data_IF_356707953866
#
_entry.id   IF_356707953866
#
_cell.length_a   1.000
_cell.length_b   1.000
_cell.length_c   1.000
_cell.angle_alpha   90.00
_cell.angle_beta   90.00
_cell.angle_gamma   90.00
#
_symmetry.space_group_name_H-M   'P 1'
#
loop_
_entity.id
_entity.type
_entity.pdbx_description
1 polymer ?
#
# COMPACT_ATOMS: atom_id res chain seq x y z
N UNK A 1 -14.03 14.64 46.90
CA UNK A 1 -13.63 14.75 46.08
C UNK A 1 -13.78 13.56 45.18
N UNK A 2 -14.93 13.27 44.80
CA UNK A 2 -15.30 12.04 44.11
C UNK A 2 -14.49 11.28 43.18
N UNK A 3 -13.67 10.22 43.12
CA UNK A 3 -13.05 9.33 42.11
C UNK A 3 -13.67 9.56 41.03
N UNK A 4 -13.64 9.42 40.33
CA UNK A 4 -13.59 9.00 38.61
C UNK A 4 -13.75 7.41 38.50
N UNK A 5 -14.47 6.54 38.70
CA UNK A 5 -13.83 5.35 38.43
C UNK A 5 -14.10 4.80 36.87
N UNK A 6 -13.15 4.53 36.59
CA UNK A 6 -12.86 3.94 34.94
C UNK A 6 -14.11 2.80 35.26
N UNK A 7 -14.86 3.05 33.88
CA UNK A 7 -15.49 1.79 33.19
C UNK A 7 -14.81 1.13 33.16
N UNK A 8 -14.37 -0.12 33.79
CA UNK A 8 -12.93 -1.39 32.84
C UNK A 8 -14.35 -2.07 32.45
N UNK A 9 -14.14 -2.30 31.12
CA UNK A 9 -14.72 -2.30 29.70
C UNK A 9 -14.89 -4.00 30.32
N UNK A 10 -15.95 -4.68 30.07
CA UNK A 10 -16.51 -6.62 30.12
C UNK A 10 -15.23 -6.66 28.86
N UNK A 11 -14.60 -7.49 28.56
CA UNK A 11 -14.21 -8.23 27.96
C UNK A 11 -14.93 -8.77 26.78
N UNK A 12 -15.07 -8.68 25.19
CA UNK A 12 -15.71 -9.53 24.75
C UNK A 12 -16.18 -11.11 24.88
N UNK A 13 -14.97 -11.78 24.81
CA UNK A 13 -15.17 -13.11 25.37
C UNK A 13 -15.82 -13.63 26.80
N UNK A 14 -15.60 -13.08 27.94
CA UNK A 14 -16.25 -12.61 29.33
C UNK A 14 -18.01 -12.24 29.11
N UNK A 15 -18.08 -11.83 28.13
CA UNK A 15 -19.81 -11.14 27.83
C UNK A 15 -20.97 -12.33 27.94
N UNK A 16 -21.92 -12.17 27.99
CA UNK A 16 -22.99 -12.71 27.90
C UNK A 16 -24.03 -12.30 26.75
N UNK A 17 -23.38 -11.80 25.67
CA UNK A 17 -23.67 -11.65 24.66
C UNK A 17 -23.20 -12.68 23.87
N UNK A 18 -24.50 -13.28 23.09
CA UNK A 18 -23.86 -14.25 21.68
C UNK A 18 -22.95 -13.95 20.87
N UNK A 19 -23.62 -12.78 20.21
CA UNK A 19 -22.90 -12.00 18.71
C UNK A 19 -21.76 -11.52 19.28
N UNK A 20 -21.01 -10.92 20.57
CA UNK A 20 -19.93 -10.58 20.67
C UNK A 20 -18.72 -11.56 20.83
N UNK A 21 -19.40 -12.57 21.59
CA UNK A 21 -18.65 -14.27 21.65
C UNK A 21 -18.02 -14.65 20.19
N UNK A 22 -19.20 -15.12 19.40
CA UNK A 22 -19.07 -15.03 18.21
C UNK A 22 -18.05 -13.98 17.40
N UNK A 23 -17.86 -13.12 17.52
CA UNK A 23 -17.11 -11.75 16.88
C UNK A 23 -15.70 -12.08 17.31
N UNK A 24 -15.92 -12.29 18.83
CA UNK A 24 -14.06 -12.78 19.32
C UNK A 24 -13.68 -14.21 19.05
N UNK A 25 -14.57 -14.99 18.96
CA UNK A 25 -14.10 -16.26 18.34
C UNK A 25 -13.66 -16.38 16.35
N UNK A 26 -14.31 -15.58 15.81
CA UNK A 26 -14.34 -15.39 14.34
C UNK A 26 -12.66 -14.55 14.29
N UNK A 27 -11.94 -13.63 15.31
CA UNK A 27 -10.51 -13.15 15.10
C UNK A 27 -9.34 -14.11 15.86
N UNK A 28 -9.95 -15.62 16.88
CA UNK A 28 -9.27 -15.79 17.65
C UNK A 28 -8.84 -17.74 16.60
N UNK A 29 -10.61 -18.05 15.76
CA UNK A 29 -10.09 -18.78 14.84
C UNK A 29 -10.30 -18.47 13.75
N UNK A 30 -9.84 -18.74 12.51
CA UNK A 30 -9.90 -18.04 11.16
C UNK A 30 -10.59 -18.91 10.50
N UNK A 31 -10.84 -20.70 11.10
CA UNK A 31 -11.76 -21.36 10.68
C UNK A 31 -13.28 -21.45 11.04
N UNK A 32 -13.82 -20.36 12.31
CA UNK A 32 -14.76 -20.52 12.32
C UNK A 32 -15.77 -19.95 11.49
N UNK A 33 -16.75 -20.14 11.11
CA UNK A 33 -17.41 -19.98 10.32
C UNK A 33 -19.01 -19.04 10.53
N UNK A 34 -19.25 -19.10 12.28
CA UNK A 34 -20.54 -19.05 12.10
C UNK A 34 -20.76 -17.63 11.82
N UNK A 35 -22.33 -17.34 11.59
CA UNK A 35 -22.01 -15.73 11.17
C UNK A 35 -23.29 -14.92 11.93
N UNK A 36 -23.09 -13.93 12.49
CA UNK A 36 -24.25 -12.93 13.09
C UNK A 36 -25.31 -12.23 12.17
N UNK A 37 -26.44 -12.58 11.82
CA UNK A 37 -27.06 -12.12 11.47
C UNK A 37 -27.74 -10.91 12.42
N UNK A 38 -28.09 -9.77 12.81
CA UNK A 38 -28.28 -8.81 13.16
C UNK A 38 -29.89 -8.20 12.73
N UNK A 39 -30.31 -8.61 11.66
CA UNK A 39 -31.80 -8.50 11.26
C UNK A 39 -31.86 -7.22 9.85
N UNK A 40 -32.51 -6.45 10.77
CA UNK A 40 -32.79 -5.17 9.86
C UNK A 40 -31.73 -4.22 10.28
N UNK A 41 -31.89 -3.00 9.71
CA UNK A 41 -30.74 -1.88 10.47
C UNK A 41 -31.51 -1.78 11.85
N UNK A 42 -32.87 -1.33 11.96
CA UNK A 42 -33.59 -1.25 13.02
C UNK A 42 -33.56 -2.10 14.29
N UNK A 43 -33.63 -3.13 13.99
CA UNK A 43 -33.47 -4.47 14.93
C UNK A 43 -31.41 -4.61 15.33
N UNK A 44 -31.10 -4.26 14.47
CA UNK A 44 -29.90 -3.79 14.22
C UNK A 44 -29.10 -2.85 15.74
N UNK A 45 -29.93 -1.88 15.20
CA UNK A 45 -29.70 -0.62 16.15
C UNK A 45 -30.49 -0.95 17.48
N UNK A 46 -31.67 -1.28 17.77
CA UNK A 46 -32.17 -1.75 19.02
C UNK A 46 -31.29 -3.40 20.05
N UNK A 47 -30.46 -3.22 19.52
CA UNK A 47 -30.03 -3.94 20.34
C UNK A 47 -29.21 -3.45 21.54
N UNK A 48 -29.24 -3.72 23.08
CA UNK A 48 -28.63 -2.76 24.24
C UNK A 48 -27.05 -3.73 24.76
N UNK A 49 -26.39 -4.55 23.85
CA UNK A 49 -25.26 -4.90 24.08
C UNK A 49 -23.97 -3.36 23.88
N UNK A 50 -23.35 -3.02 24.84
CA UNK A 50 -22.49 -1.90 24.94
C UNK A 50 -21.29 -2.18 24.18
N UNK A 51 -21.41 -3.33 23.82
CA UNK A 51 -20.04 -3.99 23.51
C UNK A 51 -19.64 -3.68 22.26
N UNK A 52 -20.81 -4.45 21.44
CA UNK A 52 -20.95 -4.43 19.63
C UNK A 52 -21.85 -3.53 19.11
N UNK A 53 -22.50 -2.49 19.99
CA UNK A 53 -23.55 -0.90 19.03
C UNK A 53 -22.31 0.00 18.72
N UNK A 54 -21.45 0.09 19.26
CA UNK A 54 -20.41 0.98 18.56
C UNK A 54 -20.11 0.56 17.38
N UNK A 55 -20.11 -0.70 16.70
CA UNK A 55 -19.33 -0.99 15.49
C UNK A 55 -21.42 -0.74 14.37
N UNK A 56 -22.20 -1.86 14.58
CA UNK A 56 -23.73 -1.54 14.32
C UNK A 56 -23.31 -0.31 14.09
N UNK A 57 -23.58 0.60 15.07
CA UNK A 57 -23.95 2.19 15.01
C UNK A 57 -22.99 3.33 13.78
N UNK A 58 -21.76 2.54 13.77
CA UNK A 58 -21.04 3.29 13.08
C UNK A 58 -20.79 2.93 11.77
N UNK A 59 -21.44 1.38 11.24
CA UNK A 59 -21.42 0.98 9.91
C UNK A 59 -22.78 1.38 9.21
N UNK A 60 -23.97 1.61 9.93
CA UNK A 60 -25.00 2.43 9.32
C UNK A 60 -24.73 4.05 9.29
N UNK A 61 -24.51 4.43 10.43
CA UNK A 61 -24.20 5.94 9.54
C UNK A 61 -22.91 6.00 8.42
N UNK A 62 -22.22 5.19 8.57
CA UNK A 62 -21.52 4.53 7.16
C UNK A 62 -22.18 4.51 5.80
N UNK A 63 -22.93 3.71 6.16
CA UNK A 63 -24.25 3.58 4.60
C UNK A 63 -25.41 4.51 4.21
N UNK A 64 -25.48 5.23 5.51
CA UNK A 64 -26.40 6.39 5.20
C UNK A 64 -26.37 7.27 4.01
N UNK A 65 -25.02 8.17 3.80
CA UNK A 65 -25.18 8.78 2.62
C UNK A 65 -24.93 7.79 1.01
N UNK A 66 -24.31 6.50 1.09
CA UNK A 66 -24.73 5.92 0.11
C UNK A 66 -25.74 5.18 -0.29
N UNK A 67 -26.74 5.21 0.48
CA UNK A 67 -28.41 4.52 0.24
C UNK A 67 -28.73 5.86 -0.99
N UNK A 68 -28.89 5.87 -1.80
CA UNK A 68 -29.99 7.00 -2.88
C UNK A 68 -31.19 6.62 -2.72
N UNK A 69 -31.62 7.98 -2.53
CA UNK A 69 -33.37 8.13 -3.05
C UNK A 69 -33.77 7.35 -3.92
N UNK A 70 -33.80 6.50 -4.67
CA UNK A 70 -34.24 5.60 -5.48
C UNK A 70 -33.75 4.03 -5.61
N UNK A 71 -33.31 3.51 -4.03
CA UNK A 71 -32.89 2.70 -4.04
C UNK A 71 -34.68 1.73 -3.37
N UNK A 72 -34.68 0.86 -3.70
CA UNK A 72 -36.07 -0.24 -3.56
C UNK A 72 -35.72 -1.24 -2.09
N UNK A 73 -36.85 -0.41 -0.81
CA UNK A 73 -36.44 -0.94 0.31
C UNK A 73 -36.18 -2.77 0.22
N UNK A 74 -35.52 -2.94 -0.34
CA UNK A 74 -35.39 -4.71 -0.42
C UNK A 74 -34.57 -5.10 0.68
N UNK A 75 -35.19 -5.01 2.13
CA UNK A 75 -34.18 -5.59 3.13
C UNK A 75 -33.31 -6.21 3.06
N UNK A 76 -32.08 -4.92 3.32
CA UNK A 76 -30.70 -4.58 3.77
C UNK A 76 -30.63 -5.21 5.22
N UNK A 77 -30.39 -6.50 5.65
CA UNK A 77 -29.93 -6.88 6.53
C UNK A 77 -28.46 -6.45 6.94
N UNK A 78 -28.18 -6.73 8.02
CA UNK A 78 -26.93 -6.29 8.47
C UNK A 78 -26.48 -7.49 9.18
N UNK A 79 -25.13 -8.14 8.67
CA UNK A 79 -24.46 -9.38 9.51
C UNK A 79 -23.18 -9.26 9.38
N UNK A 80 -22.29 -9.87 10.70
CA UNK A 80 -20.61 -9.95 10.55
C UNK A 80 -20.44 -11.32 9.86
N UNK A 81 -19.48 -11.65 9.41
CA UNK A 81 -19.22 -12.88 8.73
C UNK A 81 -17.82 -13.36 8.36
N UNK A 82 -17.03 -14.03 7.78
CA UNK A 82 -15.47 -14.08 7.40
C UNK A 82 -15.12 -13.00 6.57
N UNK A 83 -14.22 -12.59 6.70
CA UNK A 83 -13.19 -11.64 5.96
C UNK A 83 -12.87 -12.61 4.66
N UNK A 84 -11.90 -11.93 3.16
CA UNK A 84 -11.55 -12.97 2.39
C UNK A 84 -10.21 -13.63 3.13
N UNK A 85 -9.45 -13.53 4.06
CA UNK A 85 -8.33 -14.44 4.46
C UNK A 85 -7.93 -13.63 5.48
N UNK A 86 -7.28 -14.69 6.20
CA UNK A 86 -6.70 -14.56 7.53
C UNK A 86 -7.51 -14.22 9.04
N UNK A 87 -7.21 -13.71 10.62
CA UNK A 87 -8.22 -13.32 10.93
C UNK A 87 -9.17 -11.74 10.92
N UNK A 88 -9.48 -12.01 9.36
CA UNK A 88 -10.33 -10.55 9.22
C UNK A 88 -11.78 -10.50 9.55
N UNK A 89 -12.32 -9.96 10.17
CA UNK A 89 -13.50 -10.00 9.95
C UNK A 89 -14.29 -9.09 9.35
N UNK A 90 -15.56 -9.24 8.91
CA UNK A 90 -16.34 -8.67 7.53
C UNK A 90 -17.74 -7.96 8.45
N UNK A 91 -18.31 -6.56 8.20
CA UNK A 91 -19.59 -6.62 8.75
C UNK A 91 -20.09 -5.94 7.24
N UNK A 92 -21.44 -6.77 7.12
CA UNK A 92 -22.03 -6.45 5.51
C UNK A 92 -23.30 -6.36 5.86
N UNK A 93 -23.82 -5.52 4.54
CA UNK A 93 -25.17 -5.04 4.30
C UNK A 93 -25.54 -5.61 3.40
N UNK A 94 -26.88 -6.53 3.44
CA UNK A 94 -27.31 -7.74 2.95
C UNK A 94 -26.42 -8.84 2.55
N UNK A 95 -26.63 -9.37 3.19
CA UNK A 95 -25.44 -10.91 3.87
C UNK A 95 -25.35 -11.66 2.18
N UNK A 96 -26.95 -11.74 1.74
CA UNK A 96 -26.79 -12.40 0.36
C UNK A 96 -26.41 -12.09 -0.75
N UNK A 97 -26.08 -10.36 -0.75
CA UNK A 97 -26.11 -9.82 -2.28
C UNK A 97 -24.86 -9.13 -2.44
N UNK A 98 -23.92 -9.30 -1.49
CA UNK A 98 -22.84 -8.60 -1.55
C UNK A 98 -22.97 -6.79 -1.63
N UNK A 99 -23.64 -6.43 -0.52
CA UNK A 99 -23.89 -5.28 -0.48
C UNK A 99 -22.44 -4.66 -0.04
N UNK A 100 -22.79 -3.17 0.44
CA UNK A 100 -20.90 -2.28 1.48
C UNK A 100 -20.81 -2.89 2.19
N UNK A 101 -19.72 -3.04 2.79
CA UNK A 101 -18.86 -3.68 3.77
C UNK A 101 -17.73 -3.23 4.60
N UNK A 102 -17.77 -3.28 5.66
CA UNK A 102 -16.06 -3.33 6.36
C UNK A 102 -15.53 -4.44 6.52
N UNK A 103 -14.27 -4.20 6.51
CA UNK A 103 -12.96 -5.24 7.06
C UNK A 103 -12.52 -4.93 8.49
N UNK A 104 -12.62 -5.37 8.87
CA UNK A 104 -12.34 -4.89 10.30
C UNK A 104 -11.36 -6.00 10.96
N UNK A 105 -10.29 -5.31 11.68
CA UNK A 105 -9.15 -6.25 12.47
C UNK A 105 -9.02 -5.86 13.90
N UNK A 106 -9.15 -6.75 14.88
CA UNK A 106 -8.69 -6.80 16.48
C UNK A 106 -7.46 -5.95 16.77
N UNK A 107 -7.37 -4.93 17.62
CA UNK A 107 -6.14 -4.51 17.66
C UNK A 107 -5.05 -5.07 18.51
N UNK A 108 -4.03 -5.46 17.92
CA UNK A 108 -3.14 -5.76 18.59
C UNK A 108 -3.09 -5.07 20.42
N UNK A 109 -2.48 -6.09 21.44
CA UNK A 109 -2.62 -5.35 22.29
C UNK A 109 -1.03 -6.12 22.86
N UNK A 110 0.15 -5.35 22.79
CA UNK A 110 1.82 -6.08 22.60
C UNK A 110 1.99 -6.02 24.40
N UNK A 111 0.99 -5.41 24.82
CA UNK A 111 1.10 -5.83 26.53
C UNK A 111 1.05 -7.44 26.86
N UNK A 112 -0.13 -7.50 26.03
CA UNK A 112 -0.64 -8.56 26.37
C UNK A 112 -0.37 -9.83 26.15
N UNK A 113 0.68 -11.13 25.93
CA UNK A 113 0.94 -12.49 25.96
C UNK A 113 0.14 -13.16 24.64
N UNK A 114 0.59 -13.70 23.63
CA UNK A 114 -0.48 -14.38 22.98
C UNK A 114 -2.00 -13.72 22.40
N UNK A 115 -1.56 -12.20 22.50
CA UNK A 115 -3.00 -11.37 21.84
C UNK A 115 -3.33 -11.85 20.38
N UNK A 116 -4.70 -12.23 19.82
CA UNK A 116 -5.17 -12.55 19.06
C UNK A 116 -5.16 -11.42 17.86
N UNK A 117 -5.24 -10.05 17.95
CA UNK A 117 -5.31 -8.88 17.39
C UNK A 117 -4.16 -8.78 16.37
N UNK A 118 -4.35 -8.74 15.16
CA UNK A 118 -3.78 -8.90 13.85
C UNK A 118 -3.65 -7.17 13.33
N UNK A 119 -4.11 -6.37 13.81
CA UNK A 119 -4.62 -5.33 13.28
C UNK A 119 -3.72 -3.93 14.59
N UNK A 120 -3.22 -2.54 14.07
CA UNK A 120 -2.46 -1.61 14.17
C UNK A 120 -3.13 -0.12 14.32
N UNK A 121 -3.48 0.68 15.84
CA UNK A 121 -3.90 1.63 15.47
C UNK A 121 -2.37 2.31 15.05
N UNK A 122 -2.21 3.32 13.56
CA UNK A 122 -1.50 4.22 13.18
C UNK A 122 -1.24 5.87 13.67
N UNK A 123 -0.31 5.78 13.34
CA UNK A 123 -0.16 7.70 13.65
C UNK A 123 -0.65 8.52 12.27
N UNK A 124 -1.40 9.36 12.45
CA UNK A 124 -2.66 9.72 11.27
C UNK A 124 -1.16 10.74 10.80
N UNK A 125 -0.44 11.35 11.60
CA UNK A 125 0.67 12.26 10.58
C UNK A 125 1.83 11.82 10.02
N UNK A 126 2.55 10.49 10.01
CA UNK A 126 3.87 9.82 10.00
C UNK A 126 3.91 8.38 10.16
N UNK A 127 4.27 8.38 9.09
CA UNK A 127 4.73 6.75 8.39
C UNK A 127 5.44 5.93 9.50
N UNK A 128 5.13 4.60 9.39
CA UNK A 128 6.20 3.65 10.38
C UNK A 128 6.77 3.07 9.57
N UNK A 129 8.33 3.71 9.47
CA UNK A 129 9.78 3.43 8.71
C UNK A 129 10.73 1.82 8.58
N UNK A 130 10.03 1.73 10.43
CA UNK A 130 10.85 0.68 10.74
C UNK A 130 10.19 -0.64 10.10
N UNK A 131 9.01 -1.01 9.71
CA UNK A 131 8.07 -1.81 9.46
C UNK A 131 8.57 -2.22 8.07
N UNK A 132 8.99 -1.10 7.29
CA UNK A 132 9.77 -1.59 5.90
C UNK A 132 11.12 -2.48 6.18
N UNK A 133 11.65 -1.92 6.94
CA UNK A 133 13.06 -2.68 6.88
C UNK A 133 12.74 -4.14 7.20
N UNK A 134 11.69 -4.23 8.24
CA UNK A 134 10.89 -5.56 8.32
C UNK A 134 10.30 -6.50 7.44
N UNK A 135 9.53 -5.39 6.61
CA UNK A 135 9.19 -5.88 5.60
C UNK A 135 10.26 -6.66 4.32
N UNK A 136 11.05 -5.42 4.32
CA UNK A 136 12.18 -5.97 2.95
C UNK A 136 13.14 -7.13 3.91
N UNK A 137 13.57 -7.31 4.64
CA UNK A 137 14.02 -8.36 5.34
C UNK A 137 13.45 -9.80 5.65
N UNK A 138 12.18 -9.47 5.82
CA UNK A 138 11.13 -10.84 5.48
C UNK A 138 11.37 -11.34 4.28
N UNK A 139 10.87 -10.32 3.73
CA UNK A 139 10.91 -11.03 1.89
C UNK A 139 12.22 -11.74 1.43
N UNK A 140 13.75 -10.54 1.81
CA UNK A 140 14.59 -11.39 1.11
C UNK A 140 15.22 -12.15 1.66
N UNK A 141 14.72 -12.82 3.19
CA UNK A 141 15.05 -13.99 3.87
C UNK A 141 14.33 -15.07 3.76
N UNK A 142 13.29 -14.95 3.23
CA UNK A 142 12.31 -16.23 3.32
C UNK A 142 11.51 -16.45 2.05
N UNK A 143 11.60 -15.77 0.90
CA UNK A 143 10.77 -15.57 -0.07
C UNK A 143 11.80 -16.19 -1.24
N UNK A 144 12.97 -16.32 -1.03
CA UNK A 144 14.22 -16.66 -2.17
C UNK A 144 13.92 -16.29 -3.68
N UNK A 145 13.85 -17.35 -4.64
CA UNK A 145 13.60 -17.28 -5.83
C UNK A 145 12.85 -16.90 -6.56
N UNK A 146 11.30 -17.19 -5.41
CA UNK A 146 9.85 -16.57 -5.94
C UNK A 146 9.70 -15.02 -6.17
N UNK A 147 10.60 -14.37 -5.53
CA UNK A 147 10.63 -12.73 -5.08
C UNK A 147 12.49 -12.07 -5.46
N UNK A 148 13.01 -13.08 -6.65
CA UNK A 148 14.43 -12.63 -6.83
C UNK A 148 14.10 -13.47 -7.88
N UNK A 149 14.09 -12.09 -9.20
CA UNK A 149 13.53 -12.85 -10.25
C UNK A 149 12.68 -13.47 -11.01
N UNK A 150 11.19 -13.38 -10.05
CA UNK A 150 10.66 -13.71 -10.55
C UNK A 150 10.20 -14.43 -12.08
N UNK A 151 10.17 -12.82 -13.01
CA UNK A 151 9.67 -13.31 -14.76
C UNK A 151 10.69 -13.29 -15.15
N UNK A 152 12.19 -13.74 -14.73
CA UNK A 152 13.43 -14.36 -15.28
C UNK A 152 13.91 -12.73 -16.15
N UNK A 153 13.73 -12.05 -16.34
CA UNK A 153 14.47 -10.85 -17.21
C UNK A 153 15.50 -10.69 -16.86
N UNK A 154 16.02 -10.22 -18.15
CA UNK A 154 17.63 -10.31 -18.24
C UNK A 154 18.19 -9.38 -17.01
N UNK A 155 19.79 -9.66 -16.67
CA UNK A 155 20.03 -8.40 -16.04
C UNK A 155 19.82 -7.32 -16.78
N UNK A 156 19.36 -5.66 -16.09
CA UNK A 156 19.61 -4.83 -16.88
C UNK A 156 19.92 -3.55 -16.14
N UNK A 157 20.67 -2.69 -16.35
CA UNK A 157 21.39 -1.56 -15.60
C UNK A 157 21.22 -0.36 -16.64
N UNK A 158 20.56 0.87 -15.59
CA UNK A 158 20.28 2.12 -16.23
C UNK A 158 21.48 2.55 -16.82
N UNK A 159 21.27 3.96 -17.62
CA UNK A 159 22.20 5.00 -17.53
C UNK A 159 22.74 5.15 -16.53
N UNK A 160 21.88 6.16 -15.96
CA UNK A 160 22.39 6.54 -14.53
C UNK A 160 21.79 5.69 -13.13
N UNK A 161 22.78 6.35 -12.31
CA UNK A 161 22.20 6.32 -10.72
C UNK A 161 22.04 7.32 -9.94
N UNK A 162 21.20 7.59 -8.71
CA UNK A 162 21.45 8.66 -7.97
C UNK A 162 22.36 8.03 -6.93
N UNK A 163 23.46 8.39 -6.58
CA UNK A 163 24.24 7.76 -5.47
C UNK A 163 23.35 8.53 -4.21
N UNK A 164 22.97 8.24 -2.86
CA UNK A 164 22.32 9.05 -2.22
C UNK A 164 23.10 9.71 -1.30
N UNK A 165 24.34 8.67 -1.17
CA UNK A 165 25.25 8.93 -0.11
C UNK A 165 26.00 9.95 -0.23
N UNK A 166 26.69 10.08 -1.09
CA UNK A 166 26.82 10.81 -2.06
C UNK A 166 25.98 12.23 -2.90
N UNK A 167 24.87 12.01 -2.89
CA UNK A 167 23.69 13.00 -3.29
C UNK A 167 24.44 13.24 -4.92
N UNK A 168 25.01 12.86 -6.13
CA UNK A 168 25.38 12.48 -7.31
C UNK A 168 24.97 11.73 -8.00
N UNK A 169 25.12 12.02 -9.18
CA UNK A 169 24.91 11.07 -10.17
C UNK A 169 26.36 10.68 -10.19
N UNK A 170 25.75 8.83 -10.97
CA UNK A 170 26.94 7.70 -11.14
C UNK A 170 26.40 6.95 -12.71
N UNK A 171 27.33 6.76 -13.09
CA UNK A 171 27.20 5.36 -14.53
C UNK A 171 26.31 4.35 -13.58
N UNK A 172 25.42 3.83 -14.38
CA UNK A 172 24.30 2.89 -13.81
C UNK A 172 25.00 1.24 -13.63
N UNK A 173 26.03 1.79 -14.48
CA UNK A 173 27.12 0.17 -13.83
C UNK A 173 27.83 -0.29 -12.83
N UNK A 174 27.60 0.95 -11.89
CA UNK A 174 28.18 0.30 -10.60
C UNK A 174 27.61 -0.70 -9.74
N UNK A 175 28.42 -0.94 -9.21
CA UNK A 175 28.22 -2.45 -8.21
C UNK A 175 27.49 -2.08 -7.24
N UNK A 176 26.55 -3.12 -7.05
CA UNK A 176 25.63 -3.18 -6.22
C UNK A 176 24.22 -3.09 -6.38
N UNK A 177 23.17 -3.30 -5.60
CA UNK A 177 21.76 -2.86 -6.07
C UNK A 177 21.06 -1.72 -6.33
N UNK A 178 20.09 -1.61 -6.51
CA UNK A 178 19.23 -0.27 -6.89
C UNK A 178 17.96 -0.32 -6.80
N UNK A 179 17.89 0.68 -6.03
CA UNK A 179 16.19 1.22 -5.51
C UNK A 179 15.48 1.71 -7.39
N UNK A 180 14.62 1.82 -7.69
CA UNK A 180 13.68 2.39 -8.23
C UNK A 180 12.44 3.24 -8.14
N UNK A 181 12.26 4.61 -8.51
CA UNK A 181 11.08 5.28 -8.32
C UNK A 181 10.32 5.39 -8.94
N UNK A 182 8.97 5.10 -9.08
CA UNK A 182 7.85 5.27 -9.69
C UNK A 182 6.49 6.47 -9.19
N UNK A 183 6.43 7.93 -9.65
CA UNK A 183 5.80 8.52 -9.37
C UNK A 183 4.71 9.22 -10.44
N UNK A 184 4.15 10.22 -10.55
CA UNK A 184 2.90 10.92 -12.16
C UNK A 184 4.21 12.14 -11.78
N UNK A 185 3.85 12.82 -13.10
CA UNK A 185 4.47 14.03 -13.34
C UNK A 185 3.69 15.49 -12.93
N UNK A 186 4.37 16.51 -11.97
CA UNK A 186 3.28 17.25 -11.65
C UNK A 186 2.93 18.10 -12.70
N UNK A 187 2.90 19.44 -12.35
CA UNK A 187 2.33 20.13 -13.12
C UNK A 187 3.57 21.04 -14.44
N UNK A 188 4.41 21.15 -13.48
CA UNK A 188 5.29 22.22 -14.61
C UNK A 188 6.45 20.98 -15.08
N UNK A 189 6.69 21.06 -16.18
CA UNK A 189 7.63 20.23 -17.01
C UNK A 189 8.65 20.78 -16.83
N UNK A 190 9.66 20.30 -16.09
CA UNK A 190 10.94 20.47 -15.45
C UNK A 190 12.31 20.52 -16.75
N UNK A 191 12.80 21.62 -16.69
CA UNK A 191 14.34 21.31 -17.29
C UNK A 191 15.11 20.45 -17.96
N UNK A 192 15.02 20.40 -19.11
CA UNK A 192 15.64 19.25 -19.58
C UNK A 192 17.62 19.00 -19.05
N UNK A 193 17.92 18.16 -18.54
CA UNK A 193 19.29 18.12 -18.11
C UNK A 193 20.27 18.16 -19.30
N UNK A 194 20.96 19.39 -19.96
CA UNK A 194 22.21 19.00 -20.45
C UNK A 194 23.25 18.33 -20.40
N UNK A 195 24.27 18.36 -21.37
CA UNK A 195 25.44 17.64 -20.74
C UNK A 195 26.58 18.49 -19.77
N UNK A 196 26.21 19.82 -19.90
CA UNK A 196 27.16 20.57 -19.15
C UNK A 196 26.11 20.65 -17.51
N UNK A 197 25.29 20.23 -17.62
CA UNK A 197 24.52 19.93 -16.26
C UNK A 197 24.70 18.63 -15.79
N UNK A 198 24.56 17.64 -16.61
CA UNK A 198 24.45 16.53 -16.34
C UNK A 198 26.37 16.11 -15.56
N UNK A 199 27.49 16.74 -16.40
CA UNK A 199 28.77 16.75 -15.72
C UNK A 199 28.67 17.40 -14.20
N UNK A 200 27.98 18.38 -14.41
CA UNK A 200 27.81 19.26 -12.56
C UNK A 200 26.86 18.22 -11.99
N UNK A 201 25.77 17.71 -12.24
CA UNK A 201 25.57 16.66 -11.17
C UNK A 201 26.09 15.26 -11.04
N UNK A 202 27.09 15.35 -11.69
CA UNK A 202 28.01 14.22 -11.32
C UNK A 202 29.13 14.49 -10.02
N UNK A 203 29.09 15.77 -9.70
CA UNK A 203 30.09 16.24 -8.51
C UNK A 203 29.35 15.75 -7.45
N UNK A 204 30.08 15.30 -6.21
CA UNK A 204 29.72 15.37 -5.11
C UNK A 204 28.67 16.32 -4.42
N UNK A 205 27.88 15.85 -3.60
CA UNK A 205 26.53 17.03 -3.00
C UNK A 205 26.06 17.79 -4.23
N UNK A 206 26.21 17.40 -5.07
CA UNK A 206 25.51 18.39 -6.72
C UNK A 206 24.19 18.42 -6.58
N UNK A 207 23.44 17.53 -5.70
CA UNK A 207 22.25 17.71 -5.84
C UNK A 207 21.69 18.27 -4.05
N UNK A 208 22.82 18.96 -3.47
CA UNK A 208 22.44 19.59 -2.69
C UNK A 208 22.50 21.50 -2.91
N UNK A 209 23.02 21.68 -3.80
CA UNK A 209 23.41 22.88 -4.70
C UNK A 209 21.69 23.22 -5.27
N UNK A 210 21.81 24.77 -4.69
CA UNK A 210 20.04 25.13 -4.81
C UNK A 210 19.98 25.54 -6.41
N UNK A 211 21.46 25.54 -7.15
CA UNK A 211 21.10 25.76 -8.51
C UNK A 211 20.76 24.95 -9.46
N UNK A 212 20.72 23.59 -8.94
CA UNK A 212 20.51 22.10 -9.48
C UNK A 212 19.36 21.38 -9.04
N UNK A 213 18.83 22.07 -8.23
CA UNK A 213 17.22 21.64 -7.32
C UNK A 213 16.26 21.61 -8.32
N UNK A 214 16.21 22.42 -9.70
CA UNK A 214 15.11 22.26 -10.36
C UNK A 214 14.96 20.82 -10.54
N UNK A 215 16.03 20.24 -11.05
CA UNK A 215 16.37 18.64 -11.35
C UNK A 215 15.96 17.72 -10.39
N UNK A 216 16.40 18.21 -8.67
CA UNK A 216 16.03 17.38 -7.20
C UNK A 216 15.00 17.64 -7.29
N UNK A 217 13.56 16.99 -7.87
CA UNK A 217 11.94 17.66 -7.41
C UNK A 217 11.96 16.98 -5.69
N UNK A 218 10.70 17.12 -5.55
CA UNK A 218 10.84 16.94 -4.05
C UNK A 218 10.73 15.20 -3.72
N UNK A 219 10.17 14.75 -5.11
CA UNK A 219 9.70 13.27 -4.79
C UNK A 219 11.46 12.35 -4.87
N UNK A 220 11.75 12.75 -5.35
CA UNK A 220 13.30 12.75 -5.94
C UNK A 220 13.94 12.79 -4.44
N UNK A 221 13.78 13.66 -4.20
CA UNK A 221 14.87 13.92 -2.25
C UNK A 221 14.20 13.33 -1.40
N UNK A 222 12.45 12.90 -1.17
CA UNK A 222 12.84 12.19 -0.37
C UNK A 222 12.11 10.77 -0.95
N UNK A 223 12.36 10.15 -1.80
CA UNK A 223 12.87 8.79 -2.27
C UNK A 223 14.52 8.63 -2.46
N UNK A 224 14.96 9.42 -2.56
CA UNK A 224 16.68 9.29 -1.99
C UNK A 224 16.66 8.89 -0.41
N UNK A 225 16.19 9.89 0.80
CA UNK A 225 15.57 9.81 2.25
C UNK A 225 15.45 8.02 2.28
N UNK A 226 14.41 7.78 1.51
CA UNK A 226 13.85 6.18 1.67
C UNK A 226 14.59 4.97 1.31
N UNK A 227 15.22 5.48 0.20
CA UNK A 227 16.47 4.83 -0.43
C UNK A 227 17.30 4.30 1.23
N UNK A 228 18.17 5.47 1.36
CA UNK A 228 18.48 5.05 2.56
C UNK A 228 18.32 4.65 3.86
N UNK A 229 17.07 4.87 4.56
CA UNK A 229 16.49 4.47 5.20
C UNK A 229 16.72 2.81 5.16
N UNK A 230 15.78 2.11 4.12
CA UNK A 230 15.68 1.03 3.43
C UNK A 230 17.04 0.01 3.60
N UNK A 231 18.11 1.42 3.88
CA UNK A 231 19.47 0.64 3.91
C UNK A 231 20.42 0.43 2.43
N UNK A 232 19.53 0.96 0.82
CA UNK A 232 19.88 0.98 -0.19
C UNK A 232 21.01 2.33 -0.22
N UNK A 233 21.26 2.27 -1.50
CA UNK A 233 22.77 3.22 -1.63
C UNK A 233 22.41 3.87 -3.17
N UNK A 234 21.95 2.93 -4.12
CA UNK A 234 20.86 3.51 -5.52
C UNK A 234 19.74 4.07 -5.71
N UNK A 235 19.40 4.79 -6.41
CA UNK A 235 18.36 5.26 -6.64
C UNK A 235 18.31 5.88 -8.21
N UNK A 236 17.11 4.83 -8.75
CA UNK A 236 16.84 5.06 -10.13
C UNK A 236 15.39 6.02 -10.23
N UNK A 237 15.89 7.65 -10.81
CA UNK A 237 14.59 8.32 -11.11
C UNK A 237 14.61 8.48 -12.64
N UNK A 238 13.72 8.19 -13.14
CA UNK A 238 13.46 8.47 -14.68
C UNK A 238 14.00 9.93 -14.83
N UNK A 239 12.99 11.09 -14.40
CA UNK A 239 13.16 12.52 -14.77
C UNK A 239 14.96 12.82 -14.22
N UNK A 240 15.78 11.73 -13.47
CA UNK A 240 17.35 12.30 -13.88
C UNK A 240 17.76 11.25 -14.46
N UNK A 241 17.61 10.04 -14.27
CA UNK A 241 18.62 9.29 -14.89
C UNK A 241 18.27 8.93 -16.41
N UNK A 242 17.21 9.04 -17.22
CA UNK A 242 17.55 9.26 -18.53
C UNK A 242 17.74 9.79 -19.41
N UNK A 243 19.04 10.06 -20.33
CA UNK A 243 19.48 11.34 -20.90
C UNK A 243 18.75 11.67 -21.71
N UNK A 244 17.81 13.05 -21.00
CA UNK A 244 16.52 13.73 -21.88
C UNK A 244 17.32 14.08 -23.30
N UNK A 245 18.77 14.74 -22.98
CA UNK A 245 19.70 15.77 -23.75
C UNK A 245 19.83 14.90 -25.24
N UNK A 246 19.78 13.31 -25.21
CA UNK A 246 20.28 12.50 -26.23
C UNK A 246 18.92 11.78 -26.66
N UNK A 247 17.86 12.31 -27.55
CA UNK A 247 16.90 11.60 -27.82
C UNK A 247 17.21 9.96 -28.03
N UNK A 248 18.55 9.71 -29.00
CA UNK A 248 18.61 7.92 -29.24
C UNK A 248 19.21 7.07 -27.61
N UNK A 249 19.46 7.82 -26.85
CA UNK A 249 20.28 6.77 -25.18
C UNK A 249 19.05 7.51 -24.88
N UNK A 250 18.22 8.38 -24.97
CA UNK A 250 16.68 8.41 -24.03
C UNK A 250 15.63 7.23 -24.18
N UNK A 251 15.69 7.45 -26.14
CA UNK A 251 14.61 5.65 -26.48
C UNK A 251 15.03 4.92 -26.06
N UNK A 252 16.41 4.75 -25.96
CA UNK A 252 17.02 3.56 -25.55
C UNK A 252 16.89 2.92 -23.94
N UNK A 253 16.45 3.63 -23.24
CA UNK A 253 16.51 4.14 -21.50
C UNK A 253 14.75 3.87 -21.79
N UNK A 254 14.25 4.70 -22.74
CA UNK A 254 12.56 4.00 -22.72
C UNK A 254 12.48 2.38 -23.07
N UNK A 255 12.94 1.73 -23.80
CA UNK A 255 12.91 0.81 -24.36
C UNK A 255 13.05 -0.27 -23.14
N UNK A 256 13.86 -0.15 -21.89
CA UNK A 256 14.22 -0.78 -21.27
C UNK A 256 13.62 -0.43 -19.84
N UNK A 257 12.72 0.37 -19.89
CA UNK A 257 12.32 1.29 -18.42
C UNK A 257 11.36 -0.09 -17.85
N UNK A 258 10.73 -1.51 -18.34
CA UNK A 258 10.70 -2.33 -17.94
C UNK A 258 11.43 -3.20 -17.28
N UNK A 259 12.90 -3.36 -18.25
CA UNK A 259 13.39 -4.29 -17.76
C UNK A 259 14.32 -3.59 -16.35
N UNK A 260 14.46 -2.18 -16.40
CA UNK A 260 14.98 -2.04 -15.21
C UNK A 260 14.38 -1.86 -13.92
N UNK A 261 12.73 -1.51 -14.23
CA UNK A 261 11.95 -1.92 -12.94
C UNK A 261 11.70 -3.21 -12.27
N UNK A 262 11.68 -4.10 -13.14
CA UNK A 262 12.07 -5.80 -13.01
C UNK A 262 13.56 -5.89 -12.34
N UNK A 263 14.50 -5.46 -12.38
CA UNK A 263 16.18 -5.31 -11.77
C UNK A 263 16.15 -4.22 -10.66
N UNK A 264 15.38 -3.96 -10.31
CA UNK A 264 15.83 -2.80 -9.08
C UNK A 264 15.23 -4.17 -7.52
N UNK A 265 16.02 -4.03 -7.17
CA UNK A 265 15.88 -4.35 -5.54
C UNK A 265 14.48 -4.33 -4.62
N UNK A 266 13.67 -3.07 -4.99
CA UNK A 266 12.47 -2.57 -4.74
C UNK A 266 12.17 -1.47 -5.32
N UNK A 267 10.55 -1.18 -5.72
CA UNK A 267 10.85 0.24 -6.16
C UNK A 267 9.71 0.65 -5.66
N UNK A 268 9.77 2.06 -5.41
CA UNK A 268 9.17 3.21 -4.26
C UNK A 268 8.09 3.04 -5.36
N UNK A 269 6.96 3.50 -4.93
CA UNK A 269 5.77 4.07 -5.36
C UNK A 269 4.60 5.17 -5.00
N UNK A 270 4.54 6.20 -5.89
CA UNK A 270 4.33 7.33 -5.61
C UNK A 270 2.44 7.51 -5.76
N UNK A 271 1.63 6.32 -5.24
CA UNK A 271 0.37 6.24 -5.70
C UNK A 271 -0.26 7.86 -5.44
N UNK A 272 -0.41 8.52 -4.57
CA UNK A 272 -1.19 9.73 -3.82
C UNK A 272 -0.83 10.97 -4.04
N UNK A 273 0.71 10.95 -4.98
CA UNK A 273 1.24 12.32 -5.49
C UNK A 273 2.58 12.22 -6.40
N UNK A 274 2.47 13.39 -6.45
CA UNK A 274 3.25 13.78 -7.91
C UNK A 274 4.56 14.34 -8.13
N UNK A 275 5.07 14.40 -8.87
CA UNK A 275 7.04 14.75 -8.47
C UNK A 275 6.91 16.16 -7.58
N UNK A 276 5.98 17.05 -7.44
CA UNK A 276 5.77 17.99 -6.49
C UNK A 276 5.15 17.93 -5.33
N UNK A 277 4.42 16.70 -5.30
CA UNK A 277 4.05 16.80 -4.02
C UNK A 277 4.68 15.85 -3.27
N UNK A 278 5.03 14.73 -3.89
CA UNK A 278 6.00 13.76 -3.21
C UNK A 278 5.72 13.01 -2.43
N UNK A 279 6.33 12.29 -1.33
CA UNK A 279 6.01 11.37 -0.57
C UNK A 279 5.77 11.95 0.71
N UNK A 280 4.34 12.04 1.29
CA UNK A 280 3.94 12.50 2.57
C UNK A 280 4.27 11.96 4.03
N UNK A 281 3.93 12.22 5.12
CA UNK A 281 4.38 10.97 6.21
C UNK A 281 5.70 10.88 6.57
N UNK A 282 6.61 11.17 5.80
CA UNK A 282 8.31 11.43 6.53
C UNK A 282 8.81 12.32 7.62
N UNK A 283 8.39 11.83 8.22
CA UNK A 283 8.83 12.76 9.45
C UNK A 283 10.17 13.39 9.42
N UNK A 284 10.26 14.74 9.74
CA UNK A 284 11.35 15.51 9.41
C UNK A 284 11.86 15.66 7.92
N UNK A 285 11.08 15.44 6.97
CA UNK A 285 11.76 15.02 5.48
C UNK A 285 10.70 15.84 5.20
N UNK A 286 9.28 15.45 4.79
CA UNK A 286 8.18 15.70 3.96
C UNK A 286 6.98 16.18 5.24
N UNK A 287 6.08 16.81 4.50
CA UNK A 287 4.63 17.23 5.43
C UNK A 287 4.17 16.19 5.81
N UNK A 288 2.97 16.87 7.26
CA UNK A 288 2.26 15.38 7.75
C UNK A 288 1.72 14.72 6.58
N UNK A 289 1.25 13.42 6.42
CA UNK A 289 0.06 12.50 5.85
C UNK A 289 -1.81 13.26 6.87
N UNK A 290 -2.50 12.63 6.13
CA UNK A 290 -3.41 12.91 6.67
C UNK A 290 -4.33 11.79 6.80
N UNK A 291 -3.58 11.00 7.15
CA UNK A 291 -4.15 9.37 7.49
C UNK A 291 -5.43 9.40 8.56
N UNK A 292 -7.06 8.64 8.24
CA UNK A 292 -7.82 8.85 9.06
C UNK A 292 -7.97 7.62 9.12
N UNK A 293 -8.02 6.87 10.40
CA UNK A 293 -8.37 5.52 10.84
C UNK A 293 -9.52 5.42 11.66
N UNK A 294 -10.05 4.57 11.28
CA UNK A 294 -11.88 4.67 11.98
C UNK A 294 -11.20 3.46 12.98
N UNK A 295 -11.19 3.76 14.07
CA UNK A 295 -11.24 2.71 15.32
C UNK A 295 -12.57 3.01 15.93
N UNK A 296 -12.86 1.53 16.38
CA UNK A 296 -14.25 1.39 17.13
C UNK A 296 -13.67 0.18 18.10
N UNK A 297 -14.67 1.25 19.26
CA UNK A 297 -14.29 0.39 20.51
C UNK A 297 -15.32 -0.80 20.74
N UNK A 298 -14.62 -2.12 21.42
CA UNK A 298 -14.88 -3.75 21.60
C UNK A 298 -14.86 -4.15 22.76
N UNK A 299 -15.60 -3.61 23.89
CA UNK A 299 -15.37 -3.67 25.04
C UNK A 299 -14.33 -3.02 25.68
N UNK A 300 -13.12 -4.09 26.34
CA UNK A 300 -11.94 -3.65 26.55
C UNK A 300 -10.80 -3.58 25.48
N UNK A 301 -11.45 -4.46 24.14
CA UNK A 301 -10.82 -4.41 23.00
C UNK A 301 -11.05 -2.81 22.10
N UNK A 302 -10.60 -3.05 20.79
CA UNK A 302 -10.68 -1.98 20.30
C UNK A 302 -10.62 -3.01 18.52
N UNK A 303 -10.91 -2.01 17.42
CA UNK A 303 -11.41 -2.96 15.84
C UNK A 303 -10.99 -1.79 15.45
N UNK A 304 -10.30 -1.92 14.10
CA UNK A 304 -9.77 -1.15 13.30
C UNK A 304 -10.55 -1.30 12.11
N UNK A 305 -11.23 -0.22 11.36
CA UNK A 305 -11.36 -0.73 9.57
C UNK A 305 -10.37 -0.41 8.78
N UNK A 306 -10.31 -1.28 7.95
CA UNK A 306 -9.16 -1.02 7.16
C UNK A 306 -9.61 -0.16 6.00
N UNK A 307 -9.05 0.73 5.48
CA UNK A 307 -8.81 1.76 4.69
C UNK A 307 -8.58 1.41 3.30
N UNK A 308 -7.64 0.34 3.31
CA UNK A 308 -7.34 -0.55 2.20
C UNK A 308 -7.32 -2.03 2.10
N UNK A 309 -8.21 -2.45 1.05
CA UNK A 309 -7.85 -3.92 0.59
C UNK A 309 -7.57 -4.20 -0.56
N UNK A 310 -7.74 -5.55 -0.90
CA UNK A 310 -7.07 -6.12 -2.11
C UNK A 310 -7.24 -5.31 -3.46
N UNK A 311 -8.40 -4.57 -3.50
CA UNK A 311 -8.42 -3.60 -4.80
C UNK A 311 -8.31 -2.26 -4.81
N UNK A 312 -7.81 -1.85 -4.31
CA UNK A 312 -7.23 -0.44 -3.63
C UNK A 312 -6.30 -0.56 -4.09
N UNK A 313 -5.16 -1.17 -4.32
CA UNK A 313 -3.95 -0.92 -4.85
C UNK A 313 -3.69 -1.29 -6.35
N UNK A 314 -4.55 -1.20 -7.33
CA UNK A 314 -4.64 -1.40 -8.62
C UNK A 314 -5.58 -0.32 -9.19
N UNK A 315 -6.03 0.79 -9.10
CA UNK A 315 -6.68 1.68 -9.35
C UNK A 315 -7.44 3.15 -8.89
N UNK A 316 -8.25 3.46 -9.25
CA UNK A 316 -8.63 4.45 -8.93
C UNK A 316 -8.23 5.80 -8.00
N UNK A 317 -7.12 6.19 -9.08
CA UNK A 317 -5.94 7.36 -8.70
C UNK A 317 -5.15 7.95 -10.07
N UNK A 318 -4.88 9.20 -9.89
CA UNK A 318 -4.31 9.44 -11.25
C UNK A 318 -3.00 8.92 -11.89
N UNK A 319 -2.34 8.39 -10.44
CA UNK A 319 -1.45 7.36 -10.56
C UNK A 319 -1.14 6.14 -11.45
N UNK A 320 -2.81 5.36 -11.53
CA UNK A 320 -2.79 4.02 -12.37
C UNK A 320 -3.47 4.64 -13.73
N UNK A 321 -3.74 5.42 -14.28
CA UNK A 321 -3.99 5.87 -15.67
C UNK A 321 -2.96 6.20 -16.40
N UNK A 322 -1.87 6.34 -15.91
CA UNK A 322 -0.28 6.70 -16.91
C UNK A 322 0.07 5.69 -17.16
N UNK A 323 0.83 5.20 -17.98
CA UNK A 323 1.36 4.37 -19.24
C UNK A 323 2.87 3.52 -18.18
N UNK A 324 3.60 4.66 -18.01
CA UNK A 324 4.67 4.19 -17.20
C UNK A 324 4.81 4.01 -16.26
N UNK A 325 3.81 4.42 -14.99
CA UNK A 325 3.37 4.01 -14.34
C UNK A 325 2.89 2.45 -13.87
N UNK A 326 1.89 2.05 -14.90
CA UNK A 326 1.67 0.79 -15.24
C UNK A 326 2.73 0.10 -15.60
N UNK A 327 3.51 -0.04 -16.58
CA UNK A 327 5.00 -0.66 -16.32
C UNK A 327 5.72 -0.62 -15.33
N UNK A 328 6.16 0.21 -14.70
CA UNK A 328 7.00 -0.04 -13.10
C UNK A 328 6.02 -0.86 -12.65
N UNK A 329 4.98 -0.03 -12.02
CA UNK A 329 3.95 -1.71 -11.22
C UNK A 329 3.73 -3.10 -11.54
N UNK A 330 3.50 -3.07 -12.99
CA UNK A 330 3.53 -4.57 -13.18
C UNK A 330 4.40 -5.24 -13.33
N UNK A 331 5.92 -4.66 -13.69
CA UNK A 331 7.11 -5.28 -13.50
C UNK A 331 7.93 -5.56 -12.39
N UNK A 332 7.56 -4.56 -11.35
CA UNK A 332 8.47 -4.43 -9.90
C UNK A 332 7.90 -5.78 -9.05
N UNK A 333 9.31 -6.22 -8.87
CA UNK A 333 9.07 -7.35 -8.22
C UNK A 333 8.87 -7.29 -6.79
N UNK A 334 9.37 -6.01 -6.16
CA UNK A 334 9.04 -5.72 -4.96
C UNK A 334 8.40 -4.15 -4.84
N UNK A 335 7.78 -3.96 -3.93
CA UNK A 335 7.11 -2.17 -4.11
C UNK A 335 6.90 -2.41 -2.85
N UNK A 336 7.19 -0.91 -2.61
CA UNK A 336 6.60 0.18 -1.48
C UNK A 336 5.55 0.98 -1.82
N UNK A 337 4.52 1.03 -2.09
CA UNK A 337 3.21 1.83 -2.64
C UNK A 337 3.29 3.00 -1.16
N UNK A 338 2.91 3.95 -1.41
CA UNK A 338 2.05 4.51 -0.74
C UNK A 338 0.94 4.84 -1.68
N UNK A 339 -0.26 4.83 -1.04
CA UNK A 339 -1.79 4.60 -1.38
C UNK A 339 -2.63 5.07 -0.36
N UNK A 340 -3.85 6.13 -0.42
CA UNK A 340 -4.69 6.15 0.48
C UNK A 340 -4.37 6.77 2.08
N UNK A 341 -3.27 7.72 1.78
CA UNK A 341 -1.63 8.10 2.92
C UNK A 341 -1.87 6.88 4.07
N UNK A 342 -1.77 5.62 3.36
CA UNK A 342 -0.75 4.24 3.89
C UNK A 342 0.34 3.97 3.25
N UNK A 343 0.98 3.27 3.99
CA UNK A 343 2.06 2.40 3.73
C UNK A 343 1.96 0.71 3.22
N UNK A 344 2.73 0.39 2.23
CA UNK A 344 2.39 -1.13 1.80
C UNK A 344 2.96 -1.78 1.06
N UNK A 345 3.43 -3.08 1.04
CA UNK A 345 4.09 -3.66 0.93
C UNK A 345 4.10 -4.98 -0.28
N UNK A 346 3.78 -4.91 -1.48
CA UNK A 346 3.53 -6.11 -2.13
C UNK A 346 4.79 -6.44 -2.79
N UNK A 347 4.94 -7.69 -2.52
CA UNK A 347 6.12 -8.78 -3.33
C UNK A 347 4.81 -9.76 -4.29
N UNK A 348 5.69 -10.71 -4.88
CA UNK A 348 5.39 -11.75 -5.37
C UNK A 348 4.79 -13.32 -4.77
N UNK A 349 4.72 -13.14 -3.44
CA UNK A 349 4.30 -13.82 -2.15
C UNK A 349 3.60 -13.30 -1.63
N UNK A 350 3.87 -12.27 -1.07
CA UNK A 350 3.11 -11.19 0.18
C UNK A 350 2.23 -9.78 -0.31
N UNK A 351 1.34 -9.73 0.72
CA UNK A 351 0.80 -8.02 0.53
C UNK A 351 0.54 -7.86 2.02
N UNK A 352 1.81 -6.82 2.24
CA UNK A 352 1.54 -5.99 3.70
C UNK A 352 1.11 -5.10 3.89
N UNK A 353 0.07 -4.22 4.90
CA UNK A 353 0.01 -3.20 4.91
C UNK A 353 0.28 -2.69 6.11
N UNK A 354 0.42 -1.40 6.29
CA UNK A 354 0.81 -0.78 7.74
C UNK A 354 0.12 -0.65 8.83
N UNK A 355 -1.24 -0.85 8.49
CA UNK A 355 -2.35 -1.68 9.90
C UNK A 355 -2.16 -2.77 10.26
N UNK A 356 -1.47 -3.88 9.66
CA UNK A 356 -0.87 -5.18 9.97
C UNK A 356 0.18 -5.40 11.10
N UNK A 357 -0.22 -6.03 12.24
CA UNK A 357 1.54 -6.23 12.43
C UNK A 357 1.71 -7.40 11.77
N UNK A 358 3.59 -7.57 11.80
CA UNK A 358 4.13 -8.25 11.04
C UNK A 358 4.26 -9.58 10.32
N UNK A 359 3.18 -10.31 11.56
CA UNK A 359 2.94 -11.77 10.87
C UNK A 359 1.62 -11.98 10.55
N UNK A 360 1.10 -10.92 10.22
CA UNK A 360 -0.57 -10.72 9.72
C UNK A 360 -0.37 -10.72 8.69
N UNK A 361 -1.08 -11.37 7.63
CA UNK A 361 -1.08 -11.49 6.16
C UNK A 361 -2.78 -11.76 6.17
N UNK A 362 -3.41 -10.43 5.26
CA UNK A 362 -5.08 -10.81 5.16
C UNK A 362 -5.45 -10.47 3.54
N UNK A 363 -4.37 -10.38 2.91
CA UNK A 363 -4.67 -10.21 1.51
C UNK A 363 -3.45 -10.85 0.83
N UNK A 364 -4.02 -11.75 -0.29
CA UNK A 364 -2.81 -12.34 -0.86
C UNK A 364 -3.08 -12.17 -2.29
N UNK A 365 -3.89 -11.85 -2.34
CA UNK A 365 -4.26 -11.41 -4.12
C UNK A 365 -2.66 -10.79 -4.70
N UNK A 366 -2.21 -11.06 -5.96
CA UNK A 366 -1.29 -11.16 -6.04
C UNK A 366 -1.48 -11.23 -7.88
N UNK A 367 -1.14 -10.34 -8.38
CA UNK A 367 -1.75 -10.90 -9.96
C UNK A 367 -0.98 -11.59 -10.37
N UNK A 368 -1.04 -13.00 -10.78
CA UNK A 368 -0.47 -14.17 -11.45
C UNK A 368 -0.42 -13.87 -12.82
N UNK A 369 -1.35 -12.89 -13.90
CA UNK A 369 -1.27 -13.11 -15.15
C UNK A 369 0.01 -13.04 -15.41
N UNK A 370 1.17 -11.99 -15.76
CA UNK A 370 2.40 -11.57 -15.50
C UNK A 370 3.53 -12.80 -15.60
N UNK A 371 2.88 -13.41 -14.31
CA UNK A 371 4.15 -14.33 -13.59
C UNK A 371 3.79 -15.91 -14.31
N UNK A 372 2.46 -16.20 -14.91
CA UNK A 372 2.08 -16.77 -15.95
C UNK A 372 2.37 -17.05 -17.54
N UNK A 373 2.21 -15.85 -17.89
CA UNK A 373 2.86 -15.40 -18.95
C UNK A 373 4.66 -15.71 -19.03
N UNK A 374 5.03 -14.88 -18.16
CA UNK A 374 6.49 -15.31 -18.16
C UNK A 374 6.98 -16.59 -17.70
N UNK A 375 6.36 -17.01 -17.12
CA UNK A 375 6.80 -19.59 -17.21
C UNK A 375 6.69 -19.59 -18.48
N UNK A 376 6.62 -18.62 -19.72
CA UNK A 376 6.39 -19.49 -20.70
C UNK A 376 4.47 -20.40 -21.03
N UNK A 377 3.99 -20.17 -20.25
CA UNK A 377 2.71 -20.75 -20.56
C UNK A 377 1.76 -19.83 -20.93
N UNK A 378 1.13 -20.65 -22.77
CA UNK A 378 0.58 -19.60 -23.51
C UNK A 378 -0.94 -19.35 -23.23
N UNK A 379 -0.89 -18.36 -22.14
CA UNK A 379 -2.16 -18.02 -21.68
C UNK A 379 -2.60 -16.24 -22.26
N UNK A 380 -3.27 -16.28 -23.54
CA UNK A 380 -4.05 -15.43 -24.25
C UNK A 380 -4.67 -14.40 -23.93
N UNK A 381 -5.62 -15.27 -22.71
CA UNK A 381 -6.59 -14.46 -22.15
C UNK A 381 -5.63 -12.86 -20.98
N UNK A 382 -4.62 -14.15 -20.27
CA UNK A 382 -3.82 -12.81 -19.59
C UNK A 382 -2.96 -11.79 -20.27
N UNK A 383 -2.19 -12.43 -21.69
CA UNK A 383 -1.76 -11.36 -22.84
C UNK A 383 -2.74 -10.23 -23.48
N UNK A 384 -3.78 -11.29 -23.77
CA UNK A 384 -5.10 -9.30 -23.80
C UNK A 384 -5.22 -8.91 -22.59
N UNK A 385 -5.18 -9.25 -21.38
CA UNK A 385 -5.82 -8.28 -20.76
C UNK A 385 -4.59 -7.40 -20.33
N UNK A 386 -3.60 -7.73 -20.17
CA UNK A 386 -2.04 -7.01 -20.02
C UNK A 386 -2.24 -6.14 -21.58
N UNK A 387 -2.37 -5.77 -22.40
CA UNK A 387 -2.76 -5.12 -23.53
C UNK A 387 -3.60 -4.64 -23.59
N UNK A 388 -4.58 -4.26 -23.17
CA UNK A 388 -6.16 -3.95 -23.32
C UNK A 388 -5.68 -2.73 -22.07
N UNK A 389 -5.18 -2.81 -20.98
CA UNK A 389 -5.14 -2.66 -19.74
C UNK A 389 -3.51 -1.15 -20.12
N UNK A 390 -2.78 -2.24 -20.98
CA UNK A 390 -1.82 -1.04 -21.06
C UNK A 390 -2.16 0.53 -22.33
N UNK A 391 -2.88 -0.04 -23.22
CA UNK A 391 -3.82 0.25 -23.82
C UNK A 391 -4.81 1.93 -23.43
N UNK A 392 -5.32 1.12 -22.90
CA UNK A 392 -5.87 2.34 -21.87
C UNK A 392 -5.38 3.44 -21.17
N UNK A 393 -4.23 3.63 -20.99
CA UNK A 393 -3.27 4.00 -20.41
C UNK A 393 -2.96 5.73 -21.12
N UNK A 394 -3.00 6.55 -20.46
CA UNK A 394 -2.47 8.10 -21.08
C UNK A 394 -0.93 7.88 -21.25
N UNK A 395 -0.18 8.20 -22.23
CA UNK A 395 1.28 7.62 -22.57
C UNK A 395 1.72 9.43 -22.98
N UNK A 396 1.14 10.32 -22.33
CA UNK A 396 1.44 11.78 -22.00
C UNK A 396 2.72 12.40 -21.14
#
# INVERSE_FOLDING_TARGET
MSESSEVIGKSPQSSDCKACQTLWERFTNPQCENEINFGSKEEALASQCPIHKPLVQGFIDYLRPLESSDSEPETNDLGIGKGYEGSSVHIYESVSMLGYFWSLLLVNKSSVPNHPGTGRVLDPDWVDLDILKKWKQTCLSSHGAKCNNPFKVWPTRPAWLVDVEKKCLVPGNVQGDFVALSYTNGRDAKGIVDTDTLAKLQEPHALDNPKLSEYSTPIIQRAMYLTSVIGERYLWADGLCIPQYDQGAAAEQLKLMGAISANAIVTIMSADGDAESGLPGLKDVSSPRKMEQQVIPFGDERLVVRNTGVFDMVGGLPYYEQGWTYQHHTMAQKKIIFNKDELHWECQCSVWHEELTLDAEVDKYIDSRLGTMMAGFPDLGSLANLFTNYGDKELT
#
